data_IF_644703355719
#
_entry.id   IF_644703355719
#
_cell.length_a   1.000
_cell.length_b   1.000
_cell.length_c   1.000
_cell.angle_alpha   90.00
_cell.angle_beta   90.00
_cell.angle_gamma   90.00
#
_symmetry.space_group_name_H-M   'P 1'
#
loop_
_entity.id
_entity.type
_entity.pdbx_description
1 polymer ?
#
# COMPACT_ATOMS: atom_id res chain seq x y z
N UNK A 1 46.72 -21.39 -1.40
CA UNK A 1 46.51 -20.07 -0.82
C UNK A 1 45.20 -19.76 -1.74
N UNK A 2 43.97 -19.54 -0.70
CA UNK A 2 42.36 -19.23 -1.58
C UNK A 2 42.53 -17.81 -1.99
N UNK A 3 42.00 -17.56 -3.06
CA UNK A 3 41.26 -16.51 -3.48
C UNK A 3 40.00 -16.49 -2.57
N UNK A 4 39.64 -15.67 -2.07
CA UNK A 4 38.46 -14.90 -1.49
C UNK A 4 37.87 -14.25 -2.19
N UNK A 5 37.44 -14.99 -3.55
CA UNK A 5 37.05 -13.52 -4.25
C UNK A 5 35.94 -12.32 -3.73
N UNK A 6 36.39 -11.11 -3.59
CA UNK A 6 36.02 -9.62 -2.91
C UNK A 6 34.72 -9.67 -4.14
N UNK A 7 33.95 -10.59 -4.29
CA UNK A 7 32.40 -10.44 -4.82
C UNK A 7 31.28 -10.55 -3.44
N UNK A 8 32.02 -11.41 -2.46
CA UNK A 8 30.89 -11.56 -1.66
C UNK A 8 30.47 -10.61 -0.74
N UNK A 9 31.20 -9.17 -0.44
CA UNK A 9 31.09 -8.24 0.36
C UNK A 9 29.86 -6.85 0.03
N UNK A 10 28.72 -7.56 -0.71
CA UNK A 10 27.69 -6.72 -1.08
C UNK A 10 26.79 -6.84 -1.44
N UNK A 11 26.36 -8.07 -0.65
CA UNK A 11 24.62 -8.57 -0.39
C UNK A 11 24.21 -8.32 0.93
N UNK A 12 24.86 -8.20 2.01
CA UNK A 12 24.61 -7.71 3.48
C UNK A 12 23.91 -6.03 3.44
N UNK A 13 23.03 -5.87 3.17
CA UNK A 13 22.44 -4.40 2.91
C UNK A 13 21.02 -4.38 2.72
N UNK A 14 20.36 -5.51 3.29
CA UNK A 14 18.58 -5.13 3.69
C UNK A 14 19.03 -5.03 5.34
N UNK A 15 18.88 -3.99 6.03
CA UNK A 15 18.72 -3.88 7.12
C UNK A 15 17.10 -4.20 7.38
N UNK A 16 17.35 -5.96 8.05
CA UNK A 16 15.76 -6.57 8.75
C UNK A 16 15.79 -5.18 9.96
N UNK A 17 14.65 -3.50 9.60
CA UNK A 17 14.35 -3.48 10.45
C UNK A 17 13.37 -3.96 11.63
N UNK A 18 14.40 -4.46 12.92
CA UNK A 18 13.53 -5.22 13.86
C UNK A 18 12.70 -3.94 14.50
N UNK A 19 11.97 -3.58 14.10
CA UNK A 19 11.01 -2.54 14.60
C UNK A 19 10.00 -3.25 15.58
N UNK A 20 10.42 -2.41 16.87
CA UNK A 20 9.21 -2.86 18.47
C UNK A 20 8.05 -3.66 17.78
N UNK A 21 7.69 -5.00 18.01
CA UNK A 21 6.34 -5.66 18.02
C UNK A 21 5.59 -5.28 19.44
N UNK A 22 4.50 -4.52 18.74
CA UNK A 22 3.31 -4.36 18.16
C UNK A 22 3.01 -4.70 16.89
N UNK A 23 2.24 -5.56 16.86
CA UNK A 23 1.71 -6.26 15.50
C UNK A 23 1.48 -5.17 14.99
N UNK A 24 1.90 -4.51 14.16
CA UNK A 24 1.81 -3.47 13.32
C UNK A 24 0.17 -3.59 12.24
N UNK A 25 -0.73 -2.97 12.43
CA UNK A 25 -1.89 -3.35 11.97
C UNK A 25 -1.70 -3.79 10.41
N UNK A 26 -3.33 -4.52 9.79
CA UNK A 26 -2.86 -4.04 8.27
C UNK A 26 -2.98 -2.88 7.59
N UNK A 27 -3.86 -1.94 8.14
CA UNK A 27 -3.80 -0.91 7.64
C UNK A 27 -2.15 0.03 7.29
N UNK A 28 -1.40 -0.27 8.70
CA UNK A 28 -0.35 0.47 8.45
C UNK A 28 0.64 -0.21 7.62
N UNK A 29 0.76 -2.25 7.74
CA UNK A 29 1.60 -2.85 7.08
C UNK A 29 1.10 -2.01 5.55
N UNK A 30 0.14 -1.66 5.25
CA UNK A 30 -0.63 -2.06 3.62
C UNK A 30 0.24 -0.51 3.40
N UNK A 31 0.30 0.75 4.03
CA UNK A 31 0.83 2.09 3.98
C UNK A 31 2.35 1.69 3.94
N UNK A 32 3.16 0.52 4.69
CA UNK A 32 4.84 0.62 4.44
C UNK A 32 5.09 -0.17 3.07
N UNK A 33 4.19 -1.01 2.72
CA UNK A 33 4.65 -2.04 1.97
C UNK A 33 4.23 -0.57 0.45
N UNK A 34 3.65 0.09 0.07
CA UNK A 34 3.44 0.83 -0.57
C UNK A 34 4.25 2.12 -0.97
N UNK A 35 4.83 2.23 0.15
CA UNK A 35 6.71 3.33 0.82
C UNK A 35 7.29 2.19 0.35
N UNK A 36 7.58 0.97 0.48
CA UNK A 36 8.80 0.49 0.16
C UNK A 36 8.59 0.27 -1.52
N UNK A 37 7.67 0.12 -2.25
CA UNK A 37 7.92 -0.24 -3.69
C UNK A 37 7.66 1.36 -4.08
N UNK A 38 7.18 2.24 -3.69
CA UNK A 38 7.79 3.27 -4.17
C UNK A 38 9.37 4.24 -4.26
N UNK A 39 10.23 3.67 -3.10
CA UNK A 39 11.48 4.06 -3.25
C UNK A 39 11.78 3.15 -3.76
N UNK A 40 11.78 2.06 -3.71
CA UNK A 40 12.37 0.73 -4.96
C UNK A 40 12.26 1.15 -6.10
N UNK A 41 10.99 1.74 -6.16
CA UNK A 41 10.81 2.42 -7.72
C UNK A 41 11.18 3.54 -8.28
N UNK A 42 11.93 4.58 -7.05
CA UNK A 42 12.52 5.80 -7.70
C UNK A 42 14.03 5.12 -8.03
N UNK A 43 14.77 3.97 -6.70
CA UNK A 43 16.12 3.46 -7.11
C UNK A 43 16.16 2.79 -8.02
N UNK A 44 15.60 1.65 -8.65
CA UNK A 44 15.43 0.99 -9.49
C UNK A 44 14.83 0.60 -10.34
N UNK A 45 13.51 1.53 -10.61
CA UNK A 45 12.64 1.26 -10.63
C UNK A 45 11.64 0.09 -11.31
N UNK A 46 10.85 -0.53 -12.09
CA UNK A 46 9.30 -1.36 -12.38
C UNK A 46 10.11 -2.38 -11.87
N UNK A 47 11.92 -3.27 -12.56
CA UNK A 47 12.01 -4.29 -11.52
C UNK A 47 12.26 -4.23 -10.34
N UNK A 48 13.23 -3.25 -9.70
CA UNK A 48 13.27 -3.16 -7.96
C UNK A 48 12.29 -3.15 -7.10
N UNK A 49 11.10 -2.55 -7.97
CA UNK A 49 9.62 -2.35 -7.47
C UNK A 49 9.24 -4.04 -6.87
N UNK A 50 9.61 -4.84 -8.19
CA UNK A 50 8.63 -6.42 -8.04
C UNK A 50 9.79 -7.24 -7.33
N UNK A 51 10.84 -6.88 -6.85
CA UNK A 51 11.48 -7.79 -6.01
C UNK A 51 11.22 -7.33 -4.66
N UNK A 52 10.42 -6.00 -4.16
CA UNK A 52 9.93 -6.02 -2.65
C UNK A 52 9.20 -7.35 -2.48
N UNK A 53 9.49 -7.80 -1.46
CA UNK A 53 8.49 -8.76 -0.41
C UNK A 53 7.59 -7.60 0.25
N UNK A 54 6.30 -8.08 0.11
CA UNK A 54 5.23 -7.66 0.99
C UNK A 54 5.08 -8.14 2.02
N UNK A 55 4.94 -7.22 3.10
CA UNK A 55 4.38 -7.80 4.27
C UNK A 55 2.78 -8.23 4.48
N UNK A 56 2.03 -7.77 3.43
CA UNK A 56 0.52 -7.66 3.17
C UNK A 56 0.34 -8.28 1.74
N UNK A 57 -0.47 -8.87 1.54
CA UNK A 57 -1.55 -9.31 -0.05
C UNK A 57 -1.75 -8.00 -0.22
N UNK A 58 -2.28 -7.52 -1.18
CA UNK A 58 -3.18 -6.55 -1.77
C UNK A 58 -4.94 -6.95 -1.42
N UNK A 59 -5.22 -8.45 -1.80
CA UNK A 59 -6.66 -8.85 -0.90
C UNK A 59 -6.81 -8.21 0.62
N UNK A 60 -6.16 -8.75 1.52
CA UNK A 60 -5.65 -8.16 2.82
C UNK A 60 -5.66 -6.30 3.04
N UNK A 61 -5.62 -5.61 1.98
CA UNK A 61 -5.44 -4.43 2.10
C UNK A 61 -6.73 -3.85 1.59
N UNK A 62 -7.20 -4.60 0.24
CA UNK A 62 -8.57 -4.33 0.36
C UNK A 62 -9.84 -4.69 1.05
N UNK A 63 -9.98 -6.12 1.52
CA UNK A 63 -10.53 -6.37 3.47
C UNK A 63 -10.56 -5.08 4.06
N UNK A 64 -8.90 -4.44 4.15
CA UNK A 64 -9.55 -3.40 5.54
C UNK A 64 -9.79 -2.16 4.90
N UNK A 65 -10.01 -2.03 4.07
CA UNK A 65 -10.67 -0.50 2.83
C UNK A 65 -12.51 -1.12 2.94
N UNK A 66 -12.86 -2.16 2.82
CA UNK A 66 -14.08 -2.69 2.80
C UNK A 66 -14.56 -2.25 4.22
N UNK A 67 -13.78 -2.57 5.15
CA UNK A 67 -14.18 -2.85 6.90
C UNK A 67 -14.22 -0.83 7.15
N UNK A 68 -13.36 -0.33 6.48
CA UNK A 68 -13.64 1.45 6.78
C UNK A 68 -15.35 1.62 5.99
N UNK A 69 -15.03 1.38 5.10
CA UNK A 69 -16.78 1.50 4.13
C UNK A 69 -17.73 0.91 4.66
N UNK A 70 -17.72 -0.41 5.12
CA UNK A 70 -19.04 -0.71 5.95
C UNK A 70 -19.68 -0.03 6.98
N UNK A 71 -18.70 0.63 7.79
CA UNK A 71 -18.91 1.68 8.95
C UNK A 71 -20.00 2.50 8.07
N UNK A 72 -19.96 2.73 7.03
CA UNK A 72 -20.60 4.23 6.43
C UNK A 72 -21.64 3.32 5.55
N UNK A 73 -22.15 2.21 5.57
CA UNK A 73 -23.00 1.26 4.64
C UNK A 73 -24.45 1.95 4.36
N UNK A 74 -24.77 2.44 5.49
CA UNK A 74 -26.54 2.81 5.04
C UNK A 74 -25.94 4.39 4.78
N UNK A 75 -25.10 4.92 4.43
CA UNK A 75 -25.14 6.57 3.96
C UNK A 75 -24.80 5.92 2.35
N UNK A 76 -23.92 5.40 2.01
CA UNK A 76 -23.83 5.28 0.39
C UNK A 76 -24.47 4.20 -0.16
N UNK A 77 -25.14 3.16 0.42
CA UNK A 77 -25.94 2.01 0.27
C UNK A 77 -27.42 2.64 0.98
N UNK A 78 -28.37 3.31 -0.16
CA UNK A 78 -29.32 3.33 0.64
C UNK A 78 -30.44 3.68 -0.13
N UNK A 79 -31.60 3.11 0.19
CA UNK A 79 -32.98 3.14 -0.15
C UNK A 79 -33.69 4.31 -0.07
N UNK A 80 -34.64 4.70 -1.04
CA UNK A 80 -35.69 5.94 -1.45
C UNK A 80 -36.80 5.72 -2.45
N UNK A 81 -37.82 5.67 -1.78
CA UNK A 81 -38.63 5.09 -2.57
C UNK A 81 -38.99 4.06 -3.53
N UNK A 82 -38.45 2.73 -2.63
CA UNK A 82 -38.67 1.88 -3.33
C UNK A 82 -37.28 1.28 -4.28
N UNK A 83 -36.29 1.85 -3.97
CA UNK A 83 -35.44 2.04 -5.17
C UNK A 83 -33.86 2.21 -4.21
N UNK A 84 -33.19 1.13 -5.26
CA UNK A 84 -31.57 1.52 -4.19
C UNK A 84 -30.90 2.23 -4.81
N UNK A 85 -29.57 3.48 -4.10
CA UNK A 85 -29.15 3.98 -4.28
C UNK A 85 -27.98 3.82 -3.91
N UNK A 86 -26.61 3.97 -4.97
CA UNK A 86 -25.37 3.88 -4.22
C UNK A 86 -24.35 5.30 -4.19
N UNK A 87 -23.37 5.44 -3.38
CA UNK A 87 -23.09 6.65 -3.60
C UNK A 87 -21.53 6.49 -3.21
N UNK A 88 -20.75 6.66 -3.67
CA UNK A 88 -19.13 6.62 -3.31
C UNK A 88 -18.88 6.46 -1.73
N UNK A 89 -18.11 5.60 -1.29
CA UNK A 89 -18.08 5.79 0.40
C UNK A 89 -17.22 6.96 0.48
N UNK A 90 -16.43 7.26 0.10
CA UNK A 90 -15.81 8.94 0.31
C UNK A 90 -16.59 9.51 1.01
N UNK A 91 -17.59 9.82 0.04
CA UNK A 91 -18.53 10.99 0.18
C UNK A 91 -19.42 11.42 1.25
N UNK A 92 -20.08 10.20 2.18
CA UNK A 92 -20.21 9.97 2.96
C UNK A 92 -19.29 9.89 5.00
N UNK A 93 -18.05 9.90 4.65
CA UNK A 93 -17.25 9.85 5.56
C UNK A 93 -16.53 11.10 6.27
N UNK A 94 -15.96 11.01 6.82
CA UNK A 94 -16.10 12.00 8.28
C UNK A 94 -14.60 12.40 7.38
N UNK A 95 -14.06 13.77 7.68
CA UNK A 95 -12.77 14.00 6.83
C UNK A 95 -11.37 13.64 7.31
N UNK A 96 -11.42 12.86 8.66
CA UNK A 96 -10.52 12.08 9.08
C UNK A 96 -10.42 10.50 8.68
N UNK A 97 -11.44 10.11 8.32
CA UNK A 97 -11.77 8.34 7.70
C UNK A 97 -11.62 8.46 6.96
N UNK A 98 -12.25 9.39 5.49
CA UNK A 98 -11.90 9.55 4.04
C UNK A 98 -10.44 9.99 3.77
N UNK A 99 -9.34 10.64 5.33
CA UNK A 99 -8.30 10.66 4.73
C UNK A 99 -7.55 9.22 5.21
N UNK A 100 -8.12 8.84 6.17
CA UNK A 100 -7.74 7.31 6.19
C UNK A 100 -7.89 6.01 4.80
N UNK A 101 -9.38 6.05 4.19
CA UNK A 101 -9.74 5.53 3.25
C UNK A 101 -9.17 5.86 1.78
N UNK A 102 -8.49 7.12 2.02
CA UNK A 102 -7.84 7.72 0.55
C UNK A 102 -6.33 6.68 1.04
N UNK A 103 -5.59 7.14 1.97
CA UNK A 103 -4.30 6.43 2.04
C UNK A 103 -4.23 4.78 1.42
N UNK A 104 -5.17 4.26 1.98
CA UNK A 104 -5.01 2.87 2.11
C UNK A 104 -5.68 2.50 0.81
N UNK A 105 -6.70 3.03 0.00
CA UNK A 105 -6.72 3.20 -1.30
C UNK A 105 -5.83 3.49 -2.22
N UNK A 106 -4.73 4.71 -2.28
CA UNK A 106 -3.67 4.56 -3.09
C UNK A 106 -2.33 3.77 -2.29
N UNK A 107 -2.54 3.41 -1.45
CA UNK A 107 -1.25 2.15 -0.91
C UNK A 107 -1.90 0.51 -1.96
N UNK A 108 -3.34 0.76 -1.87
CA UNK A 108 -3.63 -0.72 -2.31
C UNK A 108 -3.34 -0.78 -4.77
N UNK A 109 -3.48 0.69 -5.00
CA UNK A 109 -3.09 1.13 -6.23
C UNK A 109 -1.67 0.74 -6.29
N UNK A 110 -0.61 1.25 -5.27
CA UNK A 110 0.80 1.07 -5.10
C UNK A 110 0.90 -0.28 -5.52
N UNK A 111 0.42 -1.20 -4.22
CA UNK A 111 1.29 -2.35 -4.24
C UNK A 111 0.50 -2.96 -5.50
N UNK A 112 -0.33 -2.78 -6.17
CA UNK A 112 -0.79 -3.54 -7.64
C UNK A 112 0.21 -2.87 -8.49
N UNK A 113 1.42 -2.34 -7.97
CA UNK A 113 1.73 -1.43 -9.14
C UNK A 113 1.17 -0.86 -10.66
N UNK A 114 0.66 0.03 -9.63
CA UNK A 114 -0.73 0.92 -10.75
C UNK A 114 -0.63 2.64 -9.67
N UNK A 115 -0.96 2.95 -10.18
CA UNK A 115 -1.81 4.42 -9.56
C UNK A 115 -0.52 5.41 -9.97
N UNK A 116 -1.36 7.03 -10.04
CA UNK A 116 -0.54 8.26 -10.42
C UNK A 116 1.24 7.93 -9.67
N UNK A 117 1.24 7.73 -8.23
CA UNK A 117 2.44 8.19 -6.94
C UNK A 117 3.19 7.21 -7.62
N UNK A 118 2.99 5.55 -7.94
CA UNK A 118 3.73 4.94 -8.18
C UNK A 118 4.08 4.84 -9.61
N UNK A 119 3.35 5.37 -10.63
CA UNK A 119 3.84 5.16 -12.15
C UNK A 119 4.66 6.60 -12.39
N UNK A 120 4.67 7.73 -11.49
CA UNK A 120 5.59 9.11 -11.21
C UNK A 120 6.76 8.39 -11.00
N UNK A 121 7.04 7.40 -9.44
CA UNK A 121 7.77 7.22 -9.19
C UNK A 121 8.91 6.29 -9.83
N UNK A 122 8.39 5.82 -10.93
CA UNK A 122 9.24 4.58 -11.46
C UNK A 122 9.52 5.38 -13.11
N UNK A 123 8.59 5.79 -13.51
CA UNK A 123 9.07 6.33 -14.47
C UNK A 123 9.77 7.74 -14.60
N UNK A 124 9.37 8.65 -13.65
CA UNK A 124 9.87 9.89 -13.16
C UNK A 124 11.30 9.59 -12.70
N UNK A 125 12.19 8.49 -12.29
CA UNK A 125 13.02 8.65 -11.63
C UNK A 125 14.20 9.92 -12.00
N UNK A 126 14.19 10.50 -10.85
CA UNK A 126 16.09 11.09 -10.91
C UNK A 126 16.89 10.77 -10.49
#
# INVERSE_FOLDING_TARGET
MKQLTLKALLLSGVAAFSMNAHAASVYDQCIADAKLLIEAGIQGGNTAAREVQQATTVQQCREELTRMEVAYESQWRYEKDGKEYVRAPYSVMTPEDRLKWATLFNAIDTKNFMGVRYLMAVYYRQ
#
